data_IF_753978867540
#
_entry.id   IF_753978867540
#
_cell.length_a   1.000
_cell.length_b   1.000
_cell.length_c   1.000
_cell.angle_alpha   90.00
_cell.angle_beta   90.00
_cell.angle_gamma   90.00
#
_symmetry.space_group_name_H-M   'P 1'
#
loop_
_entity.id
_entity.type
_entity.pdbx_description
1 polymer ?
#
# COMPACT_ATOMS: atom_id res chain seq x y z
N UNK A 1 8.20 -13.72 -30.91
CA UNK A 1 8.81 -13.01 -30.43
C UNK A 1 8.19 -13.11 -28.59
N UNK A 2 9.01 -13.67 -27.62
CA UNK A 2 8.09 -13.83 -25.98
C UNK A 2 8.72 -12.48 -26.03
N UNK A 3 8.03 -11.53 -25.34
CA UNK A 3 7.97 -10.58 -24.69
C UNK A 3 8.72 -11.21 -23.12
N UNK A 4 9.73 -10.34 -22.53
CA UNK A 4 9.77 -11.02 -21.27
C UNK A 4 8.66 -10.95 -20.32
N UNK A 5 8.34 -11.37 -19.23
CA UNK A 5 7.36 -10.92 -18.45
C UNK A 5 7.58 -10.31 -17.40
N UNK A 6 7.12 -9.29 -17.28
CA UNK A 6 7.26 -8.32 -16.17
C UNK A 6 7.24 -8.70 -14.52
N UNK A 7 8.27 -8.31 -13.77
CA UNK A 7 8.59 -9.14 -12.56
C UNK A 7 7.46 -8.65 -12.25
N UNK A 8 6.98 -8.89 -10.53
CA UNK A 8 5.69 -8.74 -10.07
C UNK A 8 6.16 -8.13 -8.96
N UNK A 9 5.28 -7.06 -8.21
CA UNK A 9 5.61 -5.95 -7.52
C UNK A 9 4.63 -6.05 -6.89
N UNK A 10 4.24 -6.06 -5.49
CA UNK A 10 3.95 -5.70 -4.79
C UNK A 10 3.45 -4.86 -3.95
N UNK A 11 2.75 -3.52 -3.83
CA UNK A 11 2.72 -2.51 -3.03
C UNK A 11 1.81 -2.14 -1.97
N UNK A 12 2.31 -1.87 -0.74
CA UNK A 12 1.60 -1.43 0.47
C UNK A 12 0.78 -0.31 0.42
N UNK A 13 -0.42 -0.17 0.85
CA UNK A 13 -1.31 1.05 1.01
C UNK A 13 -0.85 1.89 2.14
N UNK A 14 -0.92 1.40 3.61
CA UNK A 14 -1.19 2.41 4.81
C UNK A 14 0.43 2.80 4.98
N UNK A 15 0.96 4.35 4.50
CA UNK A 15 2.21 4.53 5.17
C UNK A 15 2.95 4.17 4.07
N UNK A 16 2.81 3.85 2.80
CA UNK A 16 3.23 3.61 1.91
C UNK A 16 2.42 4.41 0.64
N UNK A 17 1.29 3.70 0.17
CA UNK A 17 0.92 4.93 -1.17
C UNK A 17 -0.45 6.07 -0.05
N UNK A 18 -0.60 5.53 1.25
CA UNK A 18 -1.74 6.33 1.70
C UNK A 18 -1.12 6.73 2.77
N UNK A 19 -1.20 8.33 3.56
CA UNK A 19 -1.12 9.12 4.31
C UNK A 19 -2.07 8.35 5.26
N UNK A 20 -1.75 7.83 6.38
CA UNK A 20 -2.64 6.88 7.65
C UNK A 20 -3.09 8.22 8.06
N UNK A 21 -2.26 9.53 9.03
CA UNK A 21 -2.35 10.37 9.78
C UNK A 21 -2.91 11.42 9.04
N UNK A 22 -2.90 11.28 8.01
CA UNK A 22 -4.46 12.45 7.14
C UNK A 22 -5.29 12.09 7.32
N UNK A 23 -6.13 10.78 7.64
CA UNK A 23 -7.45 9.92 7.90
C UNK A 23 -7.46 10.45 9.26
N UNK A 24 -6.79 10.48 10.45
CA UNK A 24 -6.65 10.37 11.81
C UNK A 24 -7.30 12.52 11.89
N UNK A 25 -6.19 13.38 10.96
CA UNK A 25 -6.42 14.28 10.80
C UNK A 25 -7.93 15.15 10.60
N UNK A 26 -8.36 14.17 9.70
CA UNK A 26 -9.97 14.45 9.48
C UNK A 26 -11.07 13.91 10.58
N UNK A 27 -10.71 13.07 11.73
CA UNK A 27 -11.58 13.06 12.51
C UNK A 27 -12.12 14.27 13.07
N UNK A 28 -13.40 14.13 13.55
CA UNK A 28 -14.21 14.78 14.92
C UNK A 28 -13.05 14.56 16.52
N UNK A 29 -12.93 15.70 17.08
CA UNK A 29 -12.15 15.29 18.43
C UNK A 29 -12.99 14.32 19.26
N UNK A 30 -14.48 13.78 19.29
CA UNK A 30 -14.87 13.16 19.73
C UNK A 30 -14.21 11.60 18.97
N UNK A 31 -14.59 11.33 18.06
CA UNK A 31 -13.72 10.18 16.96
C UNK A 31 -12.19 9.78 17.71
N UNK A 32 -11.54 11.22 17.81
CA UNK A 32 -10.17 10.89 18.13
C UNK A 32 -10.17 10.11 19.52
N UNK A 33 -11.04 10.48 20.40
CA UNK A 33 -10.89 10.08 22.20
C UNK A 33 -11.18 8.96 22.27
N UNK A 34 -12.26 8.84 21.24
CA UNK A 34 -13.11 6.87 21.10
C UNK A 34 -11.95 6.08 20.77
N UNK A 35 -11.27 6.02 19.71
CA UNK A 35 -10.71 5.51 19.33
C UNK A 35 -9.20 5.69 19.02
N UNK A 36 -8.53 5.88 20.38
CA UNK A 36 -7.09 6.88 20.72
C UNK A 36 -6.79 5.21 21.28
N UNK A 37 -5.46 5.06 19.96
CA UNK A 37 -4.69 4.19 19.45
C UNK A 37 -5.06 2.79 18.89
N UNK A 38 -5.97 3.02 18.49
CA UNK A 38 -6.69 2.05 17.60
C UNK A 38 -7.77 2.63 16.25
N UNK A 39 -7.26 3.82 16.00
CA UNK A 39 -7.52 4.64 14.91
C UNK A 39 -7.83 4.02 13.24
N UNK A 40 -7.27 2.64 13.27
CA UNK A 40 -7.67 1.69 11.95
C UNK A 40 -9.11 0.82 12.51
N UNK A 41 -9.12 1.41 13.67
CA UNK A 41 -10.83 0.42 13.80
C UNK A 41 -11.92 1.49 13.40
N UNK A 42 -11.81 2.83 13.61
CA UNK A 42 -12.47 3.46 13.49
C UNK A 42 -13.00 3.35 11.92
N UNK A 43 -15.00 4.00 12.09
CA UNK A 43 -15.61 3.12 10.49
C UNK A 43 -14.83 4.50 9.72
N UNK A 44 -15.16 4.40 8.66
CA UNK A 44 -14.80 5.07 7.58
C UNK A 44 -13.57 5.75 7.60
N UNK A 45 -12.83 5.42 8.44
CA UNK A 45 -11.14 6.38 8.01
C UNK A 45 -10.58 6.17 6.89
N UNK A 46 -10.72 5.54 6.37
CA UNK A 46 -9.82 5.07 4.97
C UNK A 46 -10.36 5.61 4.09
N UNK A 47 -11.74 6.23 4.27
CA UNK A 47 -12.17 7.05 3.01
C UNK A 47 -11.79 8.06 2.73
N UNK A 48 -11.11 8.54 4.17
CA UNK A 48 -10.63 10.15 4.70
C UNK A 48 -8.83 10.39 4.13
N UNK A 49 -8.45 9.35 3.95
CA UNK A 49 -6.94 9.44 3.64
C UNK A 49 -6.87 9.62 2.78
N UNK A 50 -5.19 10.82 2.30
CA UNK A 50 -4.86 11.37 1.40
C UNK A 50 -3.75 10.06 0.91
N UNK A 51 -3.31 10.36 -0.37
CA UNK A 51 -2.15 9.53 -0.79
C UNK A 51 -0.89 10.54 -0.10
N UNK A 52 -0.05 9.68 0.37
CA UNK A 52 1.48 10.18 0.52
C UNK A 52 2.27 10.63 -0.78
N UNK A 53 3.05 11.70 -0.34
CA UNK A 53 3.88 12.24 -0.98
C UNK A 53 4.31 11.64 -2.20
N UNK A 54 4.33 11.54 -3.72
CA UNK A 54 5.19 11.29 -4.26
C UNK A 54 4.49 9.62 -4.87
N UNK A 55 3.55 9.21 -4.47
CA UNK A 55 2.89 7.83 -4.20
C UNK A 55 2.28 7.56 -5.43
N UNK A 56 1.16 8.36 -5.97
CA UNK A 56 0.36 8.42 -6.84
C UNK A 56 1.16 7.91 -8.71
N UNK A 57 2.16 9.41 -8.47
CA UNK A 57 2.80 9.13 -9.10
C UNK A 57 4.06 7.75 -9.37
N UNK A 58 4.37 7.29 -8.18
CA UNK A 58 5.22 6.54 -8.31
C UNK A 58 4.42 5.03 -8.70
N UNK A 59 3.35 5.45 -8.44
CA UNK A 59 2.20 3.89 -8.89
C UNK A 59 2.26 3.83 -10.38
N UNK A 60 2.13 5.06 -11.22
CA UNK A 60 1.90 4.98 -12.12
C UNK A 60 3.33 5.42 -13.43
N UNK A 61 4.32 5.51 -12.77
CA UNK A 61 5.29 4.70 -13.49
C UNK A 61 5.39 3.02 -13.25
N UNK A 62 5.21 2.62 -12.01
CA UNK A 62 5.57 1.06 -11.52
C UNK A 62 4.60 0.40 -12.52
N UNK A 63 3.81 0.41 -12.81
CA UNK A 63 2.81 -0.06 -13.52
C UNK A 63 3.04 -0.18 -15.03
N UNK A 64 4.09 0.25 -15.66
CA UNK A 64 4.91 0.44 -16.87
C UNK A 64 5.90 -0.34 -17.04
N UNK A 65 6.68 -0.70 -15.81
CA UNK A 65 8.16 -1.71 -15.94
C UNK A 65 7.41 -2.60 -14.98
N UNK A 66 6.70 -2.40 -14.05
CA UNK A 66 6.49 -4.22 -13.51
C UNK A 66 4.98 -4.51 -13.69
N UNK A 67 4.55 -5.92 -13.30
CA UNK A 67 3.51 -5.98 -12.95
C UNK A 67 3.34 -6.09 -11.37
N UNK A 68 2.37 -4.87 -11.74
CA UNK A 68 1.73 -4.22 -10.07
C UNK A 68 0.57 -4.19 -9.71
N UNK A 69 0.69 -4.96 -7.66
CA UNK A 69 -0.44 -5.13 -7.54
C UNK A 69 -0.72 -4.35 -6.13
N UNK A 70 -1.54 -3.96 -5.69
CA UNK A 70 -1.55 -3.48 -4.20
C UNK A 70 -1.48 -4.71 -3.46
N UNK A 71 -1.38 -4.45 -2.40
CA UNK A 71 -1.14 -6.03 -1.35
C UNK A 71 -1.20 -5.30 0.25
N UNK A 72 -2.06 -4.89 0.92
CA UNK A 72 -2.79 -4.46 1.68
C UNK A 72 -3.60 -5.50 2.95
N UNK A 73 -3.49 -5.16 4.05
CA UNK A 73 -4.07 -5.77 5.29
C UNK A 73 -5.49 -4.55 5.79
N UNK A 74 -6.61 -5.17 5.26
CA UNK A 74 -7.80 -4.54 5.76
C UNK A 74 -7.90 -5.07 7.29
N UNK A 75 -8.15 -4.00 8.09
CA UNK A 75 -8.53 -4.47 9.46
C UNK A 75 -9.59 -5.13 10.14
N UNK A 76 -9.54 -6.34 10.95
CA UNK A 76 -10.49 -7.37 10.65
C UNK A 76 -11.84 -6.60 11.46
N UNK A 77 -11.41 -5.67 12.39
CA UNK A 77 -12.63 -4.97 13.46
C UNK A 77 -13.22 -4.01 12.63
N UNK A 78 -12.66 -3.57 11.66
CA UNK A 78 -13.15 -2.35 10.08
C UNK A 78 -13.73 -2.85 9.54
N UNK A 79 -15.33 -3.31 9.18
CA UNK A 79 -15.66 -3.94 7.80
C UNK A 79 -15.33 -2.76 6.65
N UNK A 80 -15.93 -1.08 7.34
CA UNK A 80 -15.87 -0.39 6.14
C UNK A 80 -14.02 -0.05 5.30
N UNK A 81 -13.27 -0.79 6.16
CA UNK A 81 -12.18 -0.60 5.62
C UNK A 81 -11.37 -1.67 4.23
N UNK A 82 -12.34 -2.36 4.50
CA UNK A 82 -12.38 -3.31 3.24
C UNK A 82 -13.12 -2.67 2.24
N UNK A 83 -14.08 -2.30 1.93
CA UNK A 83 -14.94 -1.38 0.89
C UNK A 83 -14.71 -0.03 1.05
N UNK A 84 -13.92 0.91 1.92
CA UNK A 84 -13.19 1.95 1.79
C UNK A 84 -11.44 1.95 1.01
N UNK A 85 -11.00 1.21 0.99
CA UNK A 85 -9.71 0.64 0.71
C UNK A 85 -9.70 0.26 -1.05
N UNK A 86 -11.10 -0.41 -1.33
CA UNK A 86 -11.18 -0.90 -2.88
C UNK A 86 -11.34 0.46 -3.38
N UNK A 87 -12.36 1.52 -3.26
CA UNK A 87 -12.81 2.68 -3.53
C UNK A 87 -11.86 4.43 -2.66
N UNK A 88 -10.68 3.46 -2.35
CA UNK A 88 -9.82 4.88 -2.37
C UNK A 88 -8.59 4.43 -3.96
N UNK A 89 -8.43 3.13 -3.73
CA UNK A 89 -7.31 2.95 -4.85
C UNK A 89 -8.47 3.10 -6.61
N UNK A 90 -9.34 2.88 -6.64
CA UNK A 90 -10.33 3.87 -7.73
C UNK A 90 -10.46 5.03 -7.47
N UNK A 91 -10.48 5.55 -6.79
CA UNK A 91 -10.36 7.13 -6.52
C UNK A 91 -8.93 7.79 -7.00
N UNK A 92 -7.94 7.51 -6.36
CA UNK A 92 -6.87 7.80 -6.40
C UNK A 92 -5.79 7.28 -7.71
N UNK A 93 -5.70 5.86 -7.44
CA UNK A 93 -4.82 5.35 -8.66
C UNK A 93 -5.57 5.05 -9.75
N UNK A 94 -7.13 4.74 -10.38
CA UNK A 94 -7.76 4.62 -11.29
C UNK A 94 -7.99 3.66 -11.97
N UNK A 95 -7.95 4.01 -13.20
CA UNK A 95 -7.85 2.57 -14.52
C UNK A 95 -6.70 1.46 -13.98
N UNK A 96 -5.52 1.94 -13.85
CA UNK A 96 -3.93 1.09 -13.83
C UNK A 96 -4.08 0.03 -12.74
N UNK A 97 -5.11 0.49 -11.83
CA UNK A 97 -5.07 -0.71 -10.53
C UNK A 97 -6.34 -1.48 -10.36
N UNK A 98 -7.06 -1.11 -11.76
CA UNK A 98 -8.32 -1.86 -11.84
C UNK A 98 -7.64 -3.74 -11.16
N UNK A 99 -8.37 -4.65 -11.03
CA UNK A 99 -8.60 -5.73 -10.41
C UNK A 99 -7.25 -5.93 -10.00
N UNK A 100 -6.46 -5.34 -9.23
CA UNK A 100 -5.69 -5.46 -8.78
C UNK A 100 -4.77 -4.66 -7.29
N UNK A 101 -6.50 -4.82 -6.65
CA UNK A 101 -6.20 -4.49 -4.91
C UNK A 101 -6.00 -6.18 -3.93
N UNK A 102 -5.58 -6.39 -3.89
CA UNK A 102 -5.53 -8.01 -2.70
C UNK A 102 -5.13 -7.30 -1.18
N UNK A 103 -6.77 -7.72 -0.66
CA UNK A 103 -6.53 -7.78 0.77
C UNK A 103 -6.25 -8.91 1.44
N UNK A 104 -5.21 -8.84 2.53
CA UNK A 104 -4.74 -9.82 2.35
C UNK A 104 -4.13 -9.81 4.03
N UNK A 105 -4.14 -10.49 5.26
CA UNK A 105 -3.76 -10.62 6.41
C UNK A 105 -2.30 -11.77 6.51
N UNK A 106 -1.84 -12.10 5.76
CA UNK A 106 -1.16 -13.19 5.05
C UNK A 106 -0.07 -12.70 3.92
N UNK A 107 0.28 -11.67 4.06
CA UNK A 107 1.31 -11.15 2.70
C UNK A 107 2.28 -12.07 2.04
N UNK A 108 2.43 -13.22 2.75
CA UNK A 108 3.68 -14.46 2.27
C UNK A 108 3.19 -15.45 1.52
N UNK A 109 1.67 -15.68 1.77
CA UNK A 109 1.09 -16.26 0.70
C UNK A 109 0.86 -15.82 -0.96
N UNK A 110 1.26 -14.45 -1.31
CA UNK A 110 1.75 -13.63 -2.34
C UNK A 110 2.69 -14.55 -2.89
N UNK A 111 2.96 -15.52 -4.11
CA UNK A 111 4.01 -14.93 -4.82
C UNK A 111 4.46 -13.68 -5.54
N UNK A 112 6.01 -13.67 -5.94
CA UNK A 112 6.36 -12.26 -6.06
C UNK A 112 8.17 -11.93 -5.81
N UNK A 113 8.01 -10.98 -7.06
CA UNK A 113 9.85 -10.41 -6.87
C UNK A 113 9.89 -9.42 -5.84
N UNK A 114 9.17 -8.35 -5.72
CA UNK A 114 9.15 -7.33 -4.59
C UNK A 114 7.92 -6.85 -3.79
N UNK A 115 8.30 -6.43 -2.61
CA UNK A 115 7.26 -6.10 -1.55
C UNK A 115 7.81 -4.62 -0.95
N UNK A 116 7.19 -3.90 -1.26
CA UNK A 116 7.14 -2.48 -0.75
C UNK A 116 6.20 -2.33 0.37
N UNK A 117 6.86 -2.48 1.59
CA UNK A 117 6.19 -2.65 3.00
C UNK A 117 6.94 -1.73 3.71
N UNK A 118 6.03 -0.78 4.63
CA UNK A 118 6.35 -0.15 6.00
C UNK A 118 6.66 -1.41 7.25
N UNK A 119 6.03 -2.14 7.27
CA UNK A 119 6.27 -3.25 8.35
C UNK A 119 6.76 -4.49 7.98
N UNK A 120 7.32 -4.93 9.04
CA UNK A 120 7.35 -6.70 8.89
C UNK A 120 6.17 -7.42 9.37
N UNK A 121 4.90 -6.77 9.89
CA UNK A 121 3.72 -7.54 10.36
C UNK A 121 3.09 -8.15 9.17
N UNK A 122 1.93 -9.19 9.30
CA UNK A 122 1.00 -9.50 8.18
C UNK A 122 1.50 -10.64 7.55
N UNK A 123 2.93 -11.25 8.00
CA UNK A 123 3.89 -12.11 6.90
C UNK A 123 4.76 -11.28 6.10
N UNK A 124 4.82 -9.80 6.35
CA UNK A 124 5.54 -9.14 4.99
C UNK A 124 7.29 -9.78 5.30
N UNK A 125 7.17 -9.93 6.54
CA UNK A 125 8.41 -10.39 7.34
C UNK A 125 9.09 -11.63 6.82
N UNK A 126 8.02 -12.03 5.75
CA UNK A 126 8.40 -13.58 5.83
C UNK A 126 7.44 -14.41 4.19
N UNK A 127 7.46 -12.92 3.06
CA UNK A 127 7.36 -12.76 1.70
C UNK A 127 9.17 -13.48 1.05
N UNK A 128 8.81 -14.22 0.41
CA UNK A 128 9.83 -14.88 -0.90
C UNK A 128 10.61 -14.11 -1.59
N UNK A 129 10.01 -13.19 -1.94
CA UNK A 129 10.82 -12.16 -2.91
C UNK A 129 11.31 -11.24 -1.55
N UNK A 130 11.96 -10.07 -2.57
CA UNK A 130 13.09 -9.33 -1.93
C UNK A 130 11.86 -8.28 -1.28
N UNK A 131 12.53 -8.08 0.08
CA UNK A 131 10.98 -7.08 0.52
C UNK A 131 11.83 -5.66 1.20
N UNK A 132 11.00 -4.42 0.30
CA UNK A 132 11.53 -3.02 0.31
C UNK A 132 11.24 -2.51 1.62
N UNK A 133 11.99 -2.14 2.33
CA UNK A 133 10.98 -1.77 3.81
C UNK A 133 10.99 -0.71 3.69
N UNK A 134 10.08 0.18 3.57
CA UNK A 134 9.86 1.91 2.88
C UNK A 134 9.69 2.47 4.23
N UNK A 135 10.94 3.40 3.89
CA UNK A 135 10.74 4.23 5.33
C UNK A 135 12.02 4.03 6.18
N UNK A 136 13.10 3.04 5.63
CA UNK A 136 14.04 2.42 5.85
C UNK A 136 14.96 2.54 5.57
N UNK A 137 15.97 3.27 5.65
CA UNK A 137 17.64 3.35 4.95
C UNK A 137 17.77 1.79 4.21
N UNK A 138 18.14 1.91 2.79
CA UNK A 138 18.01 2.73 1.76
C UNK A 138 16.79 3.34 0.85
N UNK A 139 15.74 3.02 1.65
CA UNK A 139 14.55 3.00 0.79
C UNK A 139 13.57 4.18 1.99
N UNK A 140 14.13 5.28 1.73
CA UNK A 140 13.28 6.49 2.90
C UNK A 140 11.96 6.75 2.70
N UNK A 141 11.93 7.18 0.99
CA UNK A 141 10.82 7.74 0.57
C UNK A 141 10.69 7.04 -1.21
N UNK A 142 9.61 7.76 -1.67
CA UNK A 142 9.31 6.97 -3.14
C UNK A 142 10.69 6.94 -3.93
N UNK A 143 10.81 8.28 -3.80
CA UNK A 143 12.30 8.86 -4.36
C UNK A 143 13.44 7.72 -5.00
N UNK A 144 13.57 7.42 -3.44
CA UNK A 144 14.44 6.23 -3.21
C UNK A 144 13.95 4.52 -3.56
N UNK A 145 12.77 4.54 -3.72
CA UNK A 145 12.49 3.29 -3.76
C UNK A 145 12.26 3.24 -5.58
N UNK A 146 11.87 4.39 -6.18
CA UNK A 146 11.62 4.33 -7.46
C UNK A 146 13.25 4.38 -8.32
N UNK A 147 14.15 4.42 -8.10
CA UNK A 147 15.40 4.88 -7.99
C UNK A 147 16.11 2.93 -7.65
N UNK A 148 15.61 2.32 -6.94
CA UNK A 148 16.18 1.40 -6.61
C UNK A 148 15.05 0.15 -8.05
N UNK A 149 13.69 0.35 -8.09
CA UNK A 149 13.22 -0.23 -8.83
C UNK A 149 13.38 -0.11 -10.20
N UNK A 150 13.57 1.40 -10.75
CA UNK A 150 14.13 1.50 -12.47
C UNK A 150 15.07 0.36 -12.68
N UNK A 151 16.36 0.60 -11.48
CA UNK A 151 17.60 -0.02 -12.20
C UNK A 151 17.42 -1.74 -11.65
N UNK A 152 15.78 -2.08 -11.29
CA UNK A 152 16.07 -3.91 -11.19
C UNK A 152 14.87 -4.49 -11.74
N UNK A 153 13.66 -3.72 -12.93
CA UNK A 153 13.07 -4.05 -14.05
C UNK A 153 13.29 -5.49 -14.64
#
# INVERSE_FOLDING_TARGET
MSSSSKKVLYIDMDNVLVDFQSGIDALSPILRTTYEDKYDETPGIFGKMKPLAGAVEAFHELVQIYDTYILSTAPWKNPSAWSDKRLWVEAWLGAPAEKRLILSHHKNLNDGDYLVDDRTARGADRFKGLHIHFGQKPYEDWAAVLKFLRANA
#
